data_IF_150985476173
#
_entry.id   IF_150985476173
#
_cell.length_a   1.000
_cell.length_b   1.000
_cell.length_c   1.000
_cell.angle_alpha   90.00
_cell.angle_beta   90.00
_cell.angle_gamma   90.00
#
_symmetry.space_group_name_H-M   'P 1'
#
loop_
_entity.id
_entity.type
_entity.pdbx_description
1 polymer ?
#
# COMPACT_ATOMS: atom_id res chain seq x y z
N UNK A 1 5.87 1.72 22.26
CA UNK A 1 5.50 2.25 23.50
C UNK A 1 4.04 1.63 24.51
N UNK A 2 4.72 1.49 25.73
CA UNK A 2 3.89 0.62 26.80
C UNK A 2 2.36 1.69 26.97
N UNK A 3 1.50 1.15 26.53
CA UNK A 3 0.47 1.89 26.95
C UNK A 3 -0.92 0.61 27.39
N UNK A 4 -1.86 0.60 27.80
CA UNK A 4 -2.70 -0.64 28.53
C UNK A 4 -3.46 -0.99 27.26
N UNK A 5 -4.14 -2.06 27.06
CA UNK A 5 -4.59 -3.04 25.76
C UNK A 5 -6.21 -1.55 26.34
N UNK A 6 -6.24 -1.70 24.80
CA UNK A 6 -7.77 -1.16 24.39
C UNK A 6 -7.58 0.54 24.56
N UNK A 7 -6.41 1.70 24.65
CA UNK A 7 -6.42 2.51 24.70
C UNK A 7 -5.78 3.44 23.65
N UNK A 8 -5.14 2.39 22.28
CA UNK A 8 -4.93 2.88 21.11
C UNK A 8 -5.62 3.01 20.06
N UNK A 9 -5.71 3.68 19.16
CA UNK A 9 -6.79 4.31 18.34
C UNK A 9 -6.37 3.03 16.82
N UNK A 10 -7.28 2.14 16.87
CA UNK A 10 -7.36 1.09 15.98
C UNK A 10 -7.79 1.58 14.37
N UNK A 11 -8.36 2.61 14.34
CA UNK A 11 -8.69 3.32 13.37
C UNK A 11 -8.69 4.91 12.36
N UNK A 12 -8.34 4.98 11.57
CA UNK A 12 -8.55 6.10 11.11
C UNK A 12 -9.16 6.21 9.84
N UNK A 13 -10.74 6.98 9.93
CA UNK A 13 -11.19 7.03 8.88
C UNK A 13 -10.95 8.92 8.48
N UNK A 14 -10.49 8.87 6.78
CA UNK A 14 -10.33 10.22 6.15
C UNK A 14 -11.12 10.44 5.30
N UNK A 15 -11.50 11.81 4.98
CA UNK A 15 -12.53 11.62 3.89
C UNK A 15 -11.78 13.38 3.28
N UNK A 16 -11.82 13.18 2.30
CA UNK A 16 -10.69 13.86 1.24
C UNK A 16 -11.16 14.40 -0.35
N UNK A 17 -10.46 15.02 -1.34
CA UNK A 17 -10.79 15.26 -2.04
C UNK A 17 -9.92 14.30 -3.40
N UNK A 18 -10.59 14.29 -4.54
CA UNK A 18 -9.37 13.40 -5.63
C UNK A 18 -8.05 14.46 -5.92
N UNK A 19 -7.65 14.72 -5.41
CA UNK A 19 -6.49 15.33 -5.44
C UNK A 19 -5.68 14.99 -3.95
N UNK A 20 -6.23 14.66 -2.95
CA UNK A 20 -5.39 14.19 -1.93
C UNK A 20 -5.41 12.64 -2.63
N UNK A 21 -5.75 11.71 -3.43
CA UNK A 21 -6.16 10.37 -3.68
C UNK A 21 -5.03 10.29 -4.94
N UNK A 22 -5.30 10.81 -5.74
CA UNK A 22 -4.32 10.70 -6.76
C UNK A 22 -3.02 10.81 -6.55
N UNK A 23 -1.83 11.71 -5.83
CA UNK A 23 -0.81 11.56 -5.37
C UNK A 23 -1.06 10.87 -4.50
N UNK A 24 -1.51 10.93 -3.73
CA UNK A 24 -1.63 9.19 -2.79
C UNK A 24 -1.24 8.02 -3.65
N UNK A 25 -2.08 7.56 -3.78
CA UNK A 25 -2.40 6.54 -4.95
C UNK A 25 -1.18 6.14 -6.09
N UNK A 26 -0.33 7.33 -6.42
CA UNK A 26 1.03 7.60 -7.35
C UNK A 26 1.56 6.67 -6.07
N UNK A 27 2.24 7.68 -5.31
CA UNK A 27 3.42 7.61 -4.00
C UNK A 27 3.28 6.16 -3.74
N UNK A 28 2.07 5.15 -3.77
CA UNK A 28 1.95 3.70 -3.35
C UNK A 28 2.37 2.85 -4.45
N UNK A 29 2.73 3.83 -5.32
CA UNK A 29 3.27 3.02 -6.59
C UNK A 29 2.01 2.20 -7.68
N UNK A 30 0.68 2.43 -7.58
CA UNK A 30 -0.15 2.03 -8.26
C UNK A 30 -0.45 2.58 -8.90
N UNK A 31 -0.67 1.96 -10.19
CA UNK A 31 -1.22 2.17 -11.77
C UNK A 31 0.35 2.84 -12.54
N UNK A 32 1.73 2.84 -11.83
CA UNK A 32 2.67 2.91 -12.85
C UNK A 32 2.76 1.69 -14.16
N UNK A 33 3.62 2.05 -15.06
CA UNK A 33 3.82 1.01 -16.10
C UNK A 33 5.40 0.56 -16.10
N UNK A 34 5.46 -1.03 -16.08
CA UNK A 34 6.81 -1.06 -16.28
C UNK A 34 7.57 -1.52 -15.44
N UNK A 35 8.97 -0.33 -15.44
CA UNK A 35 9.51 -0.42 -14.43
C UNK A 35 9.91 1.42 -14.26
N UNK A 36 8.34 1.53 -14.25
CA UNK A 36 8.34 3.35 -13.87
C UNK A 36 8.96 3.68 -12.18
N UNK A 37 8.44 1.82 -11.40
CA UNK A 37 8.50 2.14 -9.88
C UNK A 37 10.06 2.29 -9.66
N UNK A 38 11.24 1.33 -10.38
CA UNK A 38 12.33 1.62 -10.34
C UNK A 38 13.13 2.82 -10.32
N UNK A 39 12.78 3.51 -11.58
CA UNK A 39 13.08 4.47 -11.75
C UNK A 39 12.24 5.68 -11.42
N UNK A 40 11.46 5.59 -10.34
CA UNK A 40 10.99 6.82 -9.64
C UNK A 40 11.95 6.68 -8.50
N UNK A 41 12.17 5.10 -7.92
CA UNK A 41 13.17 5.01 -6.70
C UNK A 41 14.67 5.55 -7.05
N UNK A 42 14.79 5.71 -7.86
CA UNK A 42 16.25 5.99 -8.34
C UNK A 42 16.50 7.47 -9.02
N UNK A 43 15.08 8.13 -8.77
CA UNK A 43 15.11 9.58 -9.42
C UNK A 43 14.95 9.85 -10.82
N UNK A 44 15.09 8.78 -11.58
CA UNK A 44 14.97 9.21 -12.88
C UNK A 44 13.60 9.40 -13.62
N UNK A 45 14.01 10.41 -14.65
CA UNK A 45 12.61 11.11 -15.46
C UNK A 45 11.78 9.65 -15.90
N UNK A 46 10.60 9.77 -16.15
CA UNK A 46 9.74 9.44 -16.41
C UNK A 46 9.69 9.25 -17.89
N UNK A 47 9.36 8.00 -18.97
CA UNK A 47 8.63 8.93 -20.47
C UNK A 47 7.25 9.57 -20.37
N UNK A 48 7.00 10.57 -21.36
CA UNK A 48 6.03 10.81 -21.68
C UNK A 48 4.58 9.75 -21.90
N UNK A 49 3.76 9.88 -21.41
CA UNK A 49 2.79 8.73 -21.65
C UNK A 49 1.97 8.47 -22.81
N UNK A 50 1.88 7.33 -23.51
CA UNK A 50 1.47 7.35 -24.85
C UNK A 50 0.74 8.05 -25.31
N UNK A 51 0.51 8.49 -26.76
CA UNK A 51 -0.39 9.18 -27.05
C UNK A 51 -1.52 8.42 -27.71
N UNK A 52 -3.01 8.73 -27.42
CA UNK A 52 -3.95 8.08 -28.45
C UNK A 52 -3.59 7.70 -29.34
N UNK A 53 -3.92 6.23 -29.99
CA UNK A 53 -4.79 5.78 -29.23
C UNK A 53 -4.32 4.46 -28.88
N UNK A 54 -3.41 4.30 -28.20
CA UNK A 54 -2.34 3.43 -27.04
C UNK A 54 -3.11 3.51 -25.53
N UNK A 55 -3.36 2.35 -25.50
CA UNK A 55 -3.63 2.00 -24.31
C UNK A 55 -2.84 2.38 -22.92
N UNK A 56 -3.15 3.03 -21.67
CA UNK A 56 -2.88 3.03 -20.28
C UNK A 56 -3.32 2.86 -19.39
N UNK A 57 -2.73 1.96 -18.18
CA UNK A 57 -3.39 1.48 -17.29
C UNK A 57 -4.20 2.68 -16.27
N UNK A 58 -3.55 4.29 -16.34
CA UNK A 58 -3.87 5.48 -15.59
C UNK A 58 -4.89 5.92 -16.57
N UNK A 59 -6.32 5.63 -15.61
CA UNK A 59 -7.36 6.02 -15.92
C UNK A 59 -8.34 6.89 -14.93
N UNK A 60 -8.57 8.45 -15.15
CA UNK A 60 -9.26 8.97 -13.95
C UNK A 60 -10.64 7.99 -12.56
N UNK A 61 -11.32 7.47 -13.70
CA UNK A 61 -12.10 6.34 -13.85
C UNK A 61 -12.14 5.14 -13.10
N UNK A 62 -10.84 4.82 -12.63
CA UNK A 62 -10.19 3.91 -12.50
C UNK A 62 -9.08 3.91 -11.08
N UNK A 63 -8.56 5.49 -11.08
CA UNK A 63 -7.92 6.21 -9.96
C UNK A 63 -8.48 6.38 -8.65
N UNK A 64 -9.68 7.45 -9.47
CA UNK A 64 -10.35 8.24 -8.34
C UNK A 64 -11.69 8.40 -9.04
N UNK A 65 -12.45 7.30 -9.26
CA UNK A 65 -14.06 7.77 -9.44
C UNK A 65 -14.73 8.30 -8.14
N UNK A 66 -15.50 8.40 -8.32
CA UNK A 66 -16.79 9.12 -6.99
C UNK A 66 -16.85 8.25 -5.77
N UNK A 67 -16.53 8.81 -4.56
CA UNK A 67 -16.38 7.65 -3.34
C UNK A 67 -14.72 6.97 -3.22
N UNK A 68 -14.22 6.79 -4.27
CA UNK A 68 -12.72 6.32 -4.33
C UNK A 68 -11.81 6.24 -3.17
N UNK A 69 -11.16 5.11 -2.86
CA UNK A 69 -10.32 5.10 -1.64
C UNK A 69 -9.42 4.15 -1.08
N UNK A 70 -8.60 4.49 -0.74
CA UNK A 70 -7.51 3.82 0.11
C UNK A 70 -7.36 3.16 1.32
N UNK A 71 -7.63 1.98 1.50
CA UNK A 71 -7.53 1.21 2.89
C UNK A 71 -5.93 0.43 3.38
N UNK A 72 -5.41 1.16 4.24
CA UNK A 72 -4.25 0.38 4.78
C UNK A 72 -4.72 -0.47 5.49
N UNK A 73 -4.52 -1.71 6.10
CA UNK A 73 -4.90 -2.67 6.92
C UNK A 73 -3.60 -2.97 7.59
N UNK A 74 -3.63 -2.93 9.03
CA UNK A 74 -2.96 -3.61 9.52
C UNK A 74 -3.01 -5.17 10.47
N UNK A 75 -2.03 -5.96 10.13
CA UNK A 75 -2.65 -7.05 10.62
C UNK A 75 -1.44 -7.89 11.51
N UNK A 76 -1.52 -8.55 12.56
CA UNK A 76 -0.93 -9.08 13.37
C UNK A 76 -1.10 -10.80 13.37
N UNK A 77 0.01 -11.52 12.55
CA UNK A 77 -0.10 -12.78 12.46
C UNK A 77 0.68 -13.90 13.31
N UNK A 78 0.34 -14.18 14.40
CA UNK A 78 1.20 -15.57 14.81
C UNK A 78 2.19 -15.70 14.11
N UNK A 79 3.32 -16.05 14.70
CA UNK A 79 4.84 -16.61 13.72
C UNK A 79 3.99 -18.15 13.57
N UNK A 80 4.82 -18.55 12.77
CA UNK A 80 4.29 -19.96 11.75
C UNK A 80 5.07 -20.90 12.58
N UNK A 81 5.40 -20.79 14.08
CA UNK A 81 6.21 -21.81 14.31
C UNK A 81 5.47 -22.47 15.23
N UNK A 82 4.92 -23.60 14.68
CA UNK A 82 4.38 -25.02 15.49
C UNK A 82 5.42 -25.79 16.43
N UNK A 83 6.44 -25.06 16.52
CA UNK A 83 7.17 -25.46 17.97
C UNK A 83 7.43 -24.10 19.33
N UNK A 84 6.38 -24.75 20.13
CA UNK A 84 6.34 -23.86 21.81
C UNK A 84 8.17 -24.10 22.03
N UNK A 85 8.86 -23.24 22.08
CA UNK A 85 9.45 -22.89 23.04
C UNK A 85 10.19 -21.15 23.19
N UNK A 86 10.14 -20.74 24.28
CA UNK A 86 11.22 -19.43 24.84
C UNK A 86 10.60 -18.21 24.54
N UNK A 87 10.77 -17.11 25.18
CA UNK A 87 9.43 -16.08 25.42
C UNK A 87 9.60 -14.96 25.05
N UNK A 88 10.09 -15.44 23.45
CA UNK A 88 9.62 -14.22 22.35
C UNK A 88 9.37 -14.36 21.12
N UNK A 89 7.83 -14.68 21.79
CA UNK A 89 7.46 -14.78 19.78
C UNK A 89 7.11 -13.07 19.37
N UNK A 90 8.04 -12.60 18.65
CA UNK A 90 7.84 -11.74 18.27
C UNK A 90 6.71 -11.55 17.06
N UNK A 91 5.60 -10.97 17.52
CA UNK A 91 4.24 -10.51 16.65
C UNK A 91 5.17 -10.63 15.31
N UNK A 92 4.55 -11.00 13.92
CA UNK A 92 5.02 -10.54 13.07
C UNK A 92 3.73 -9.78 12.83
N UNK A 93 4.24 -8.22 11.89
CA UNK A 93 2.73 -7.25 11.39
C UNK A 93 2.92 -7.36 10.14
N UNK A 94 1.85 -7.05 9.62
CA UNK A 94 1.90 -6.94 7.96
C UNK A 94 0.78 -6.05 7.51
N UNK A 95 1.15 -5.47 6.49
CA UNK A 95 0.30 -4.87 5.74
C UNK A 95 -0.35 -4.62 4.42
N UNK A 96 -2.00 -4.57 4.34
CA UNK A 96 -2.40 -5.16 2.87
C UNK A 96 -2.47 -3.36 2.65
N UNK A 97 -2.73 -3.41 1.24
CA UNK A 97 -3.55 -1.89 0.80
C UNK A 97 -4.54 -2.15 0.06
N UNK A 98 -5.49 -1.73 0.32
CA UNK A 98 -6.88 -2.21 -0.49
C UNK A 98 -7.24 -0.69 -1.31
N UNK A 99 -7.07 -0.63 -2.67
CA UNK A 99 -7.47 0.54 -3.57
C UNK A 99 -8.97 0.66 -4.15
N UNK A 100 -9.92 1.23 -3.67
CA UNK A 100 -11.61 1.19 -4.60
C UNK A 100 -11.84 -0.38 -3.87
N UNK A 101 -11.59 -1.17 -2.48
CA UNK A 101 -12.10 -2.01 -1.75
C UNK A 101 -11.56 -3.22 -2.09
N UNK A 102 -10.47 -2.86 -3.53
CA UNK A 102 -10.06 -4.77 -3.61
C UNK A 102 -8.43 -4.71 -3.47
N UNK A 103 -8.04 -5.90 -3.26
CA UNK A 103 -6.73 -5.98 -2.63
C UNK A 103 -5.41 -5.87 -3.69
N UNK A 104 -4.21 -4.94 -3.34
CA UNK A 104 -3.39 -4.57 -4.54
C UNK A 104 -2.44 -5.17 -4.00
N UNK A 105 -1.32 -6.04 -5.24
CA UNK A 105 -0.01 -5.98 -4.62
C UNK A 105 0.95 -4.49 -4.86
N UNK A 106 1.68 -4.44 -3.38
CA UNK A 106 2.62 -3.76 -3.60
C UNK A 106 3.52 -3.54 -4.21
N UNK A 107 4.14 -2.51 -5.06
CA UNK A 107 6.12 -2.76 -5.43
C UNK A 107 6.78 -2.17 -4.63
N UNK A 108 6.56 -1.74 -3.82
CA UNK A 108 7.38 -1.12 -2.47
C UNK A 108 7.87 -2.54 -1.93
N UNK A 109 7.05 -3.83 -2.00
CA UNK A 109 7.30 -4.87 -1.21
C UNK A 109 7.25 -5.97 -2.31
N UNK A 110 7.66 -5.55 -3.14
CA UNK A 110 8.01 -6.98 -4.39
C UNK A 110 6.86 -7.31 -4.57
N UNK A 111 5.76 -6.57 -5.05
CA UNK A 111 4.67 -6.67 -5.48
C UNK A 111 3.58 -7.89 -4.77
N UNK A 112 3.89 -7.93 -3.52
CA UNK A 112 3.29 -8.75 -2.23
C UNK A 112 1.95 -8.36 -1.88
N UNK A 113 0.69 -9.16 -2.07
CA UNK A 113 -0.30 -8.59 -1.56
C UNK A 113 -0.33 -8.32 0.12
N UNK A 114 0.94 -8.71 0.86
CA UNK A 114 1.11 -8.66 2.23
C UNK A 114 2.45 -8.41 2.46
N UNK A 115 2.56 -7.10 2.94
CA UNK A 115 4.05 -6.40 2.73
C UNK A 115 4.08 -6.72 4.16
N UNK A 116 5.42 -6.83 4.88
CA UNK A 116 5.67 -6.90 5.99
C UNK A 116 5.73 -5.46 6.48
N UNK A 117 5.74 -4.92 7.83
CA UNK A 117 5.43 -3.72 8.40
C UNK A 117 7.04 -3.06 8.33
N UNK A 118 7.65 -3.66 8.47
CA UNK A 118 9.25 -3.00 8.53
C UNK A 118 9.47 -2.52 7.11
N UNK A 119 9.18 -3.23 6.16
CA UNK A 119 9.45 -3.08 4.68
C UNK A 119 8.56 -2.38 4.23
N UNK A 120 7.14 -2.31 4.54
CA UNK A 120 6.76 -0.99 4.39
C UNK A 120 6.66 0.41 4.95
N UNK A 121 7.25 0.53 5.76
CA UNK A 121 7.99 1.83 6.68
C UNK A 121 8.94 3.02 5.86
N UNK A 122 9.55 1.51 5.40
CA UNK A 122 10.77 2.60 4.60
C UNK A 122 10.43 3.27 3.00
#
# INVERSE_FOLDING_TARGET
ENFPDGTYEKARLRFAHAETLVPFTCLLGLFLEGSDFEKIQREEPLDLPPMPPQRRNWKGALVAPFASNNMLALYQCPGNDGKKTSQDQKNSYFVQVLHNEAPVSMPGCGNKDLCPFEEFKV
#
